data_IF_570472640868
#
_entry.id   IF_570472640868
#
_cell.length_a   1.000
_cell.length_b   1.000
_cell.length_c   1.000
_cell.angle_alpha   90.00
_cell.angle_beta   90.00
_cell.angle_gamma   90.00
#
_symmetry.space_group_name_H-M   'P 1'
#
loop_
_entity.id
_entity.type
_entity.pdbx_description
1 polymer ?
#
# COMPACT_ATOMS: atom_id res chain seq x y z
N UNK A 1 23.81 -4.40 -23.22
CA UNK A 1 24.19 -3.62 -22.53
C UNK A 1 23.62 -2.96 -21.55
N UNK A 2 23.38 -2.93 -20.40
CA UNK A 2 22.29 -2.42 -19.55
C UNK A 2 22.50 -1.16 -19.01
N UNK A 3 21.30 -0.11 -20.10
CA UNK A 3 20.91 1.12 -19.88
C UNK A 3 20.78 1.39 -18.20
N UNK A 4 22.12 2.05 -17.36
CA UNK A 4 21.27 2.42 -16.42
C UNK A 4 20.62 3.83 -16.46
N UNK A 5 19.19 4.36 -16.45
CA UNK A 5 18.87 5.57 -16.13
C UNK A 5 19.45 6.18 -15.05
N UNK A 6 20.37 6.67 -14.71
CA UNK A 6 20.64 7.66 -13.43
C UNK A 6 19.76 8.94 -13.37
N UNK A 7 18.09 8.43 -12.75
CA UNK A 7 17.45 10.00 -12.43
C UNK A 7 18.52 10.76 -11.57
N UNK A 8 19.12 11.92 -11.70
CA UNK A 8 19.69 12.39 -10.71
C UNK A 8 18.14 13.76 -10.45
N UNK A 9 18.00 13.78 -9.36
CA UNK A 9 16.82 13.93 -8.35
C UNK A 9 17.59 15.31 -7.93
N UNK A 10 16.65 16.75 -8.55
CA UNK A 10 16.87 17.88 -7.48
C UNK A 10 16.19 17.75 -6.08
N UNK A 11 16.78 18.12 -5.19
CA UNK A 11 16.82 18.48 -3.79
C UNK A 11 16.06 19.45 -3.65
N UNK A 12 14.34 19.32 -4.16
CA UNK A 12 13.34 20.44 -3.71
C UNK A 12 12.78 20.14 -2.35
N UNK A 13 12.45 20.57 -1.59
CA UNK A 13 12.06 20.64 -0.34
C UNK A 13 10.90 20.19 -0.56
N UNK A 14 9.85 19.79 -1.41
CA UNK A 14 9.33 18.40 -1.24
C UNK A 14 9.45 17.27 -2.48
N UNK A 15 8.92 15.75 -1.89
CA UNK A 15 9.32 15.26 -3.48
C UNK A 15 8.27 15.38 -3.88
N UNK A 16 7.93 14.96 -5.33
CA UNK A 16 6.85 14.82 -5.79
C UNK A 16 7.04 13.64 -6.52
N UNK A 17 6.05 12.45 -6.83
CA UNK A 17 5.65 11.36 -7.40
C UNK A 17 5.96 11.57 -8.77
N UNK A 18 5.82 12.63 -9.31
CA UNK A 18 5.74 12.83 -10.76
C UNK A 18 7.86 12.57 -10.58
N UNK A 19 7.85 12.67 -12.64
CA UNK A 19 9.26 12.66 -12.35
C UNK A 19 9.63 13.72 -14.07
N UNK A 20 10.74 13.91 -14.09
CA UNK A 20 11.27 14.44 -15.30
C UNK A 20 12.16 13.36 -16.03
N UNK A 21 12.42 13.30 -17.45
CA UNK A 21 12.81 12.41 -18.09
C UNK A 21 13.82 12.52 -18.86
N UNK A 22 15.16 11.99 -18.96
CA UNK A 22 16.26 12.71 -19.43
C UNK A 22 16.86 11.36 -20.26
N UNK A 23 17.19 11.71 -21.96
CA UNK A 23 18.09 10.26 -22.34
C UNK A 23 19.19 10.54 -22.82
N UNK A 24 20.71 9.71 -22.37
CA UNK A 24 21.84 9.83 -22.97
C UNK A 24 22.61 8.56 -24.13
N UNK A 25 22.08 9.38 -25.43
CA UNK A 25 22.29 7.83 -26.38
C UNK A 25 23.51 7.79 -26.45
N UNK A 26 24.29 8.08 -25.73
CA UNK A 26 25.67 7.36 -25.51
C UNK A 26 26.71 7.72 -24.06
N UNK A 27 27.19 6.45 -23.58
CA UNK A 27 27.69 6.88 -22.36
C UNK A 27 28.72 7.97 -21.99
N UNK A 28 28.82 8.66 -23.37
CA UNK A 28 29.70 9.93 -23.19
C UNK A 28 28.61 11.13 -23.61
N UNK A 29 27.72 11.16 -24.12
CA UNK A 29 26.39 11.99 -24.57
C UNK A 29 26.11 12.91 -23.45
N UNK A 30 25.75 14.34 -23.64
CA UNK A 30 24.90 15.07 -22.82
C UNK A 30 23.64 14.15 -22.47
N UNK A 31 23.21 14.46 -21.13
CA UNK A 31 21.22 14.24 -21.51
C UNK A 31 20.77 15.26 -22.34
N UNK A 32 19.66 14.16 -22.50
CA UNK A 32 18.42 15.37 -23.61
C UNK A 32 17.43 15.66 -23.18
N UNK A 33 16.88 16.75 -22.36
CA UNK A 33 15.47 16.28 -22.22
C UNK A 33 14.65 15.78 -22.43
N UNK A 34 13.78 14.60 -22.20
CA UNK A 34 12.73 13.90 -23.14
C UNK A 34 11.31 14.95 -22.58
N UNK A 35 10.78 14.89 -21.11
CA UNK A 35 10.17 15.36 -20.17
C UNK A 35 10.86 16.50 -19.20
N UNK A 36 10.84 17.96 -19.47
CA UNK A 36 11.51 18.65 -18.87
C UNK A 36 10.23 19.38 -17.41
N UNK A 37 8.84 18.77 -17.19
CA UNK A 37 8.14 19.21 -16.46
C UNK A 37 7.76 17.62 -15.58
N UNK A 38 7.05 18.39 -14.51
CA UNK A 38 6.24 17.27 -13.58
C UNK A 38 5.04 17.29 -13.94
N UNK A 39 4.92 16.43 -15.04
CA UNK A 39 3.27 16.11 -15.34
C UNK A 39 2.73 14.94 -15.65
N UNK A 40 3.63 13.92 -14.89
CA UNK A 40 3.44 12.52 -14.41
C UNK A 40 4.13 11.73 -14.07
N UNK A 41 4.08 10.38 -13.80
CA UNK A 41 5.17 9.46 -13.53
C UNK A 41 5.81 8.69 -14.18
N UNK A 42 7.33 8.42 -15.44
CA UNK A 42 7.19 8.00 -16.05
C UNK A 42 8.12 6.74 -15.25
N UNK A 43 7.94 5.69 -15.89
CA UNK A 43 8.78 4.54 -15.51
C UNK A 43 9.34 3.48 -16.77
N UNK A 44 10.44 3.92 -16.92
CA UNK A 44 10.52 2.77 -17.88
C UNK A 44 10.71 1.44 -17.48
N UNK A 45 10.39 0.65 -19.13
CA UNK A 45 10.05 -0.76 -19.33
C UNK A 45 11.02 -1.41 -19.54
N UNK A 46 10.78 -1.25 -20.71
CA UNK A 46 12.21 -2.26 -22.16
C UNK A 46 12.33 -1.24 -23.35
N UNK A 47 13.45 -1.81 -23.75
CA UNK A 47 13.44 -1.46 -25.54
C UNK A 47 13.75 -2.43 -26.57
N UNK A 48 13.73 -1.81 -27.25
CA UNK A 48 14.29 -3.03 -28.45
C UNK A 48 14.18 -1.27 -29.70
N UNK A 49 15.49 -1.89 -30.52
CA UNK A 49 15.63 -1.00 -31.71
C UNK A 49 15.42 0.20 -31.29
N UNK A 50 14.54 1.01 -31.72
CA UNK A 50 15.11 2.53 -32.03
C UNK A 50 13.42 2.83 -30.63
N UNK A 51 12.71 2.30 -30.23
CA UNK A 51 11.73 2.39 -29.18
C UNK A 51 11.96 1.97 -28.04
N UNK A 52 11.28 3.01 -27.26
CA UNK A 52 11.44 2.63 -25.69
C UNK A 52 10.22 2.71 -25.12
N UNK A 53 9.48 1.68 -24.37
CA UNK A 53 8.23 1.42 -23.54
C UNK A 53 8.41 1.99 -22.31
N UNK A 54 7.78 3.33 -21.65
CA UNK A 54 7.06 3.35 -20.47
C UNK A 54 5.81 3.28 -20.34
N UNK A 55 5.94 2.93 -18.92
CA UNK A 55 4.60 3.50 -17.97
C UNK A 55 4.62 5.07 -17.87
N UNK A 56 3.28 5.42 -17.38
CA UNK A 56 3.18 6.77 -16.91
C UNK A 56 1.79 6.71 -16.81
N UNK A 57 1.49 7.79 -15.34
CA UNK A 57 0.45 8.53 -15.37
C UNK A 57 -0.24 9.57 -15.31
N UNK A 58 0.56 10.29 -17.04
CA UNK A 58 0.52 11.53 -17.51
C UNK A 58 -1.27 11.41 -17.61
N UNK A 59 -1.75 12.11 -17.51
CA UNK A 59 -3.06 11.73 -18.05
C UNK A 59 -3.81 10.64 -17.71
N UNK A 60 -3.55 10.05 -17.27
CA UNK A 60 -4.05 8.50 -17.30
C UNK A 60 -3.92 8.21 -15.53
N UNK A 61 -4.39 8.73 -14.44
CA UNK A 61 -4.61 8.39 -13.24
C UNK A 61 -4.24 6.73 -12.80
N UNK A 62 -4.63 5.71 -13.79
CA UNK A 62 -4.59 4.00 -13.06
C UNK A 62 -3.11 3.58 -13.96
N UNK A 63 -2.66 4.83 -14.78
CA UNK A 63 -1.46 4.28 -15.74
C UNK A 63 -1.76 3.93 -17.06
N UNK A 64 -1.07 4.09 -17.89
CA UNK A 64 -1.43 4.03 -19.25
C UNK A 64 -0.22 2.92 -19.92
N UNK A 65 0.27 2.94 -21.11
CA UNK A 65 1.61 2.70 -21.18
C UNK A 65 2.06 3.39 -22.81
N UNK A 66 2.99 3.99 -22.91
CA UNK A 66 3.47 4.89 -23.96
C UNK A 66 4.87 4.21 -25.12
N UNK A 67 4.62 4.51 -25.65
CA UNK A 67 6.52 4.30 -26.65
C UNK A 67 7.02 5.71 -27.02
N UNK A 68 8.77 5.94 -26.73
CA UNK A 68 9.20 6.72 -27.46
C UNK A 68 9.92 6.08 -28.63
N UNK A 69 9.80 6.96 -29.50
CA UNK A 69 10.20 6.16 -31.38
C UNK A 69 11.60 7.64 -31.49
N UNK A 70 12.47 7.15 -31.43
CA UNK A 70 13.66 8.24 -32.09
C UNK A 70 14.14 7.62 -33.23
N UNK A 71 13.52 8.89 -34.12
CA UNK A 71 13.31 9.09 -35.90
C UNK A 71 14.27 10.48 -35.84
N UNK A 72 15.39 9.99 -36.67
CA UNK A 72 15.91 11.17 -37.13
C UNK A 72 16.38 12.34 -36.30
N UNK A 73 16.75 11.75 -35.20
CA UNK A 73 17.29 12.68 -33.63
C UNK A 73 15.83 13.48 -33.25
N UNK A 74 14.89 13.02 -33.99
CA UNK A 74 13.49 13.69 -33.25
C UNK A 74 12.83 12.33 -32.05
N UNK A 75 12.09 12.83 -31.11
CA UNK A 75 11.19 11.96 -30.68
C UNK A 75 9.68 12.12 -30.43
N UNK A 76 9.30 10.95 -30.99
CA UNK A 76 7.68 10.71 -31.19
C UNK A 76 7.38 10.04 -30.17
N UNK A 77 6.27 10.76 -29.28
CA UNK A 77 5.68 9.75 -28.78
C UNK A 77 4.13 9.16 -29.04
N UNK A 78 4.44 8.07 -28.85
CA UNK A 78 2.46 7.21 -29.09
C UNK A 78 1.82 6.64 -27.60
N UNK A 79 0.76 6.69 -27.59
CA UNK A 79 0.09 5.79 -26.49
C UNK A 79 -0.06 4.41 -27.47
N UNK A 80 0.59 3.42 -26.63
CA UNK A 80 0.48 2.02 -27.02
C UNK A 80 -0.50 1.26 -25.96
N UNK A 81 -1.15 1.33 -24.78
CA UNK A 81 -2.12 0.90 -24.29
C UNK A 81 -2.66 1.87 -23.51
N UNK A 82 -3.88 2.15 -23.51
CA UNK A 82 -4.66 3.24 -23.05
C UNK A 82 -5.13 2.62 -21.73
N UNK A 83 -5.28 4.06 -20.87
CA UNK A 83 -5.61 4.13 -19.42
C UNK A 83 -6.86 3.05 -19.34
N UNK A 84 -7.25 1.96 -18.45
CA UNK A 84 -8.56 1.43 -17.85
C UNK A 84 -8.84 1.90 -16.76
N UNK A 85 -9.96 0.79 -16.40
CA UNK A 85 -10.62 0.97 -15.18
C UNK A 85 -10.26 1.16 -14.08
N UNK A 86 -8.93 -0.08 -14.36
CA UNK A 86 -8.08 -0.69 -13.05
C UNK A 86 -6.86 -0.17 -13.31
N UNK A 87 -6.28 0.21 -12.37
CA UNK A 87 -5.22 0.61 -11.81
C UNK A 87 -3.84 -0.36 -12.49
N UNK A 88 -2.68 -0.10 -13.22
CA UNK A 88 -1.51 -0.83 -13.67
C UNK A 88 -0.50 -0.81 -12.46
N UNK A 89 -0.43 -1.87 -11.78
CA UNK A 89 0.33 -2.62 -10.51
C UNK A 89 1.88 -2.90 -11.02
N UNK A 90 1.76 -3.57 -12.54
CA UNK A 90 3.45 -3.52 -12.93
C UNK A 90 3.10 -4.21 -14.55
N UNK A 91 4.36 -3.78 -14.84
CA UNK A 91 3.99 -3.61 -16.41
C UNK A 91 5.98 -4.69 -16.47
N UNK A 92 5.95 -5.65 -17.66
CA UNK A 92 6.95 -6.49 -17.52
C UNK A 92 6.63 -7.03 -19.55
N UNK A 93 8.22 -6.28 -20.35
CA UNK A 93 7.88 -7.02 -21.96
C UNK A 93 8.74 -8.32 -21.71
N UNK A 94 7.96 -9.52 -21.95
CA UNK A 94 8.91 -10.78 -21.99
C UNK A 94 7.89 -11.94 -23.70
N UNK A 95 8.93 -12.12 -24.37
CA UNK A 95 8.44 -12.42 -25.57
C UNK A 95 7.52 -11.99 -26.07
N UNK A 96 8.01 -10.61 -26.91
CA UNK A 96 7.73 -9.74 -27.42
C UNK A 96 6.29 -9.67 -26.86
N UNK A 97 6.31 -9.51 -25.83
CA UNK A 97 4.56 -9.27 -25.19
C UNK A 97 4.80 -8.34 -23.88
N UNK A 98 3.47 -7.18 -23.71
CA UNK A 98 2.98 -6.87 -22.54
C UNK A 98 2.43 -7.97 -21.82
N UNK A 99 3.20 -8.14 -20.43
CA UNK A 99 2.52 -8.76 -19.24
C UNK A 99 2.06 -7.69 -18.30
N UNK A 100 1.02 -7.45 -18.28
CA UNK A 100 0.26 -6.14 -17.50
C UNK A 100 -0.72 -6.86 -16.29
N UNK A 101 -0.15 -6.51 -14.80
CA UNK A 101 -0.62 -6.90 -13.70
C UNK A 101 -1.70 -5.48 -13.25
N UNK A 102 -2.75 -5.77 -13.51
CA UNK A 102 -3.65 -4.67 -13.09
C UNK A 102 -4.65 -5.13 -11.57
N UNK A 103 -5.12 -4.14 -11.27
CA UNK A 103 -5.71 -4.45 -9.59
C UNK A 103 -6.75 -4.27 -9.98
N UNK A 104 -8.25 -5.17 -9.99
CA UNK A 104 -9.55 -5.45 -9.94
C UNK A 104 -9.75 -5.78 -8.40
N UNK A 105 -10.90 -5.00 -7.86
CA UNK A 105 -10.84 -4.92 -6.29
C UNK A 105 -9.94 -5.36 -5.82
N UNK A 106 -8.36 -5.10 -5.62
CA UNK A 106 -7.40 -5.63 -4.56
C UNK A 106 -6.95 -6.71 -5.00
N UNK A 107 -7.75 -7.30 -6.00
CA UNK A 107 -6.77 -8.90 -6.38
C UNK A 107 -6.04 -8.46 -8.02
N UNK A 108 -5.02 -9.18 -8.15
CA UNK A 108 -4.25 -9.45 -9.64
C UNK A 108 -4.80 -9.88 -10.53
N UNK A 109 -5.00 -8.86 -11.93
CA UNK A 109 -5.19 -9.53 -13.17
C UNK A 109 -4.38 -9.03 -13.77
N UNK A 110 -3.93 -10.83 -14.40
CA UNK A 110 -2.88 -10.63 -15.81
C UNK A 110 -3.83 -10.38 -17.02
N UNK A 111 -2.72 -9.25 -17.58
CA UNK A 111 -3.38 -9.26 -19.28
C UNK A 111 -2.43 -9.41 -20.10
N UNK A 112 -2.24 -9.96 -21.09
CA UNK A 112 -0.88 -10.07 -22.21
C UNK A 112 -1.60 -9.30 -23.29
N UNK A 113 -0.60 -8.37 -23.66
CA UNK A 113 -0.84 -7.53 -25.41
C UNK A 113 0.54 -7.78 -26.15
N UNK A 114 0.48 -7.60 -27.41
CA UNK A 114 1.26 -7.57 -28.20
C UNK A 114 2.06 -5.95 -28.50
N UNK A 115 3.40 -6.18 -28.72
CA UNK A 115 3.78 -4.90 -28.71
C UNK A 115 3.45 -3.72 -29.87
N UNK A 116 2.20 -3.78 -30.44
CA UNK A 116 1.68 -2.78 -30.93
C UNK A 116 0.14 -2.24 -29.96
N UNK A 117 0.09 -3.08 -28.79
CA UNK A 117 -1.16 -2.62 -27.73
C UNK A 117 -2.50 -3.30 -28.16
N UNK A 118 -2.15 -4.36 -28.79
CA UNK A 118 -3.59 -5.53 -29.35
C UNK A 118 -3.17 -6.06 -28.04
N UNK A 119 -4.95 -6.46 -27.29
CA UNK A 119 -4.83 -7.28 -26.46
C UNK A 119 -5.27 -8.70 -27.02
N UNK A 120 -4.14 -9.87 -26.48
CA UNK A 120 -4.22 -11.47 -26.73
C UNK A 120 -4.86 -11.74 -25.93
N UNK A 121 -4.87 -11.71 -24.30
CA UNK A 121 -5.56 -12.70 -23.69
C UNK A 121 -5.76 -11.91 -22.01
N UNK A 122 -6.32 -12.56 -21.20
CA UNK A 122 -6.58 -12.25 -19.92
C UNK A 122 -6.22 -13.93 -19.36
N UNK A 123 -5.00 -13.88 -18.01
CA UNK A 123 -4.54 -15.09 -17.64
C UNK A 123 -6.00 -15.67 -16.70
N UNK A 124 -6.21 -16.86 -17.13
CA UNK A 124 -6.90 -17.66 -16.10
C UNK A 124 -6.34 -17.88 -14.71
N UNK A 125 -5.50 -17.20 -13.60
CA UNK A 125 -5.26 -17.28 -12.56
C UNK A 125 -5.71 -18.48 -11.72
N UNK A 126 -4.62 -19.43 -11.21
CA UNK A 126 -5.19 -20.61 -10.32
C UNK A 126 -6.15 -20.02 -9.17
N UNK A 127 -5.95 -18.91 -8.43
CA UNK A 127 -6.25 -18.33 -7.28
C UNK A 127 -6.32 -16.84 -7.12
N UNK A 128 -7.41 -16.49 -6.87
CA UNK A 128 -7.60 -15.03 -6.67
C UNK A 128 -6.36 -14.43 -5.32
N UNK A 129 -5.75 -13.07 -5.53
CA UNK A 129 -4.82 -13.28 -4.66
C UNK A 129 -3.71 -12.03 -5.31
N UNK A 130 -2.85 -12.04 -4.52
CA UNK A 130 -1.58 -10.69 -5.65
C UNK A 130 -0.77 -11.63 -6.56
N UNK A 131 -0.48 -11.09 -7.33
CA UNK A 131 0.54 -11.98 -8.40
C UNK A 131 1.90 -10.71 -8.06
N UNK A 132 3.00 -11.53 -8.47
CA UNK A 132 4.23 -11.14 -8.40
C UNK A 132 4.81 -11.82 -9.08
N UNK A 133 6.23 -11.32 -9.92
CA UNK A 133 7.19 -12.13 -11.10
C UNK A 133 6.98 -11.79 -12.43
N UNK A 134 6.79 -12.44 -13.06
CA UNK A 134 6.69 -12.02 -14.70
C UNK A 134 8.26 -11.98 -15.33
N UNK A 135 9.30 -12.25 -13.93
CA UNK A 135 10.55 -11.66 -14.91
C UNK A 135 11.04 -12.48 -16.04
N UNK A 136 11.94 -11.47 -16.80
CA UNK A 136 12.90 -12.19 -17.80
C UNK A 136 13.04 -11.15 -18.94
N UNK A 137 14.02 -11.35 -20.14
CA UNK A 137 14.13 -10.46 -20.60
C UNK A 137 13.05 -10.54 -22.34
N UNK A 138 13.14 -9.25 -23.30
CA UNK A 138 12.12 -9.56 -24.45
C UNK A 138 12.34 -10.95 -25.43
N UNK A 139 13.37 -11.60 -25.24
CA UNK A 139 13.38 -12.53 -26.10
C UNK A 139 13.11 -13.94 -25.23
N UNK A 140 12.82 -13.82 -24.08
CA UNK A 140 12.68 -15.05 -23.03
C UNK A 140 10.97 -15.62 -23.23
N UNK A 141 10.72 -16.98 -23.76
CA UNK A 141 9.75 -17.78 -23.96
C UNK A 141 9.12 -18.15 -22.73
N UNK A 142 9.77 -18.21 -21.34
CA UNK A 142 9.60 -18.84 -19.94
C UNK A 142 9.53 -17.97 -18.69
N UNK A 143 8.37 -18.16 -18.11
CA UNK A 143 8.80 -17.31 -16.56
C UNK A 143 8.47 -17.90 -15.43
N UNK A 144 8.25 -16.79 -14.51
CA UNK A 144 7.80 -18.00 -12.88
C UNK A 144 7.06 -15.98 -12.54
N UNK A 145 5.98 -16.73 -11.89
CA UNK A 145 4.91 -15.92 -11.23
C UNK A 145 4.39 -16.90 -9.83
N UNK A 146 4.18 -16.04 -8.74
CA UNK A 146 3.91 -16.41 -7.51
C UNK A 146 2.62 -15.69 -6.90
N UNK A 147 1.58 -16.79 -6.75
CA UNK A 147 0.82 -16.08 -6.26
C UNK A 147 0.11 -16.43 -4.26
N UNK A 148 -0.39 -15.56 -3.75
CA UNK A 148 -0.52 -15.55 -2.48
C UNK A 148 -1.93 -14.65 -1.78
N UNK A 149 -2.57 -15.03 -1.22
CA UNK A 149 -3.83 -14.75 -0.38
C UNK A 149 -3.60 -14.30 1.39
N UNK A 150 -4.66 -13.74 2.07
CA UNK A 150 -4.65 -14.44 3.19
C UNK A 150 -5.01 -15.61 3.84
N UNK A 151 -5.34 -16.81 2.91
CA UNK A 151 -5.05 -17.78 3.51
C UNK A 151 -4.70 -18.55 2.62
N UNK A 152 -3.83 -18.70 1.78
CA UNK A 152 -2.73 -19.21 0.94
C UNK A 152 -1.41 -19.02 0.84
N UNK A 153 -0.22 -19.74 1.63
CA UNK A 153 0.97 -19.49 1.13
C UNK A 153 1.42 -19.27 0.46
N UNK A 154 2.61 -18.85 -0.29
CA UNK A 154 3.15 -18.31 -1.73
C UNK A 154 2.84 -19.58 -2.47
N UNK A 155 2.75 -19.76 -3.80
CA UNK A 155 3.07 -20.42 -4.63
C UNK A 155 3.33 -20.00 -6.19
N UNK A 156 4.94 -20.63 -5.99
CA UNK A 156 5.39 -20.57 -7.63
C UNK A 156 4.99 -20.69 -8.74
N UNK A 157 4.31 -20.68 -9.92
CA UNK A 157 4.17 -21.23 -11.15
C UNK A 157 4.89 -20.77 -12.07
N UNK A 158 5.62 -21.91 -12.88
CA UNK A 158 6.29 -21.80 -14.26
C UNK A 158 5.05 -21.57 -15.68
N UNK A 159 5.64 -20.66 -15.97
CA UNK A 159 4.58 -20.07 -17.34
C UNK A 159 5.19 -20.01 -18.38
N UNK A 160 4.97 -21.04 -19.43
CA UNK A 160 4.81 -20.63 -21.04
C UNK A 160 4.20 -19.95 -21.61
N UNK A 161 5.15 -18.75 -22.21
CA UNK A 161 4.67 -17.14 -22.70
C UNK A 161 4.06 -17.53 -24.13
N UNK A 162 4.56 -18.69 -24.65
CA UNK A 162 4.30 -18.86 -26.13
C UNK A 162 2.67 -19.24 -26.39
N UNK A 163 2.26 -20.02 -25.39
CA UNK A 163 0.55 -20.85 -25.14
C UNK A 163 0.13 -20.29 -23.96
N UNK A 164 0.56 -19.37 -23.13
CA UNK A 164 0.15 -18.91 -21.81
C UNK A 164 -0.27 -20.16 -20.85
N UNK A 165 -0.05 -21.17 -20.67
CA UNK A 165 -0.19 -22.36 -20.31
C UNK A 165 0.85 -22.21 -18.93
N UNK A 166 0.78 -22.56 -17.55
CA UNK A 166 1.50 -22.58 -16.32
C UNK A 166 1.27 -23.92 -15.89
N UNK A 167 2.56 -24.37 -15.34
CA UNK A 167 2.05 -25.80 -14.02
C UNK A 167 3.05 -25.01 -12.73
N UNK A 168 2.53 -25.65 -11.44
CA UNK A 168 3.30 -25.16 -10.26
C UNK A 168 4.37 -25.96 -10.05
N UNK A 169 5.04 -24.90 -10.02
CA UNK A 169 6.57 -25.44 -9.92
C UNK A 169 7.15 -25.43 -8.07
N UNK A 170 6.87 -24.79 -7.40
CA UNK A 170 6.70 -24.31 -5.83
C UNK A 170 5.89 -24.02 -5.21
N UNK A 171 5.31 -24.79 -3.58
CA UNK A 171 4.73 -24.05 -2.76
C UNK A 171 5.22 -23.93 -1.38
N UNK A 172 5.16 -23.25 -0.60
CA UNK A 172 5.28 -23.32 0.43
C UNK A 172 4.44 -24.33 1.55
N UNK A 173 5.00 -25.07 1.82
CA UNK A 173 4.41 -26.23 3.00
C UNK A 173 4.64 -25.85 4.24
N UNK A 174 3.43 -25.69 4.88
CA UNK A 174 3.61 -25.18 6.65
C UNK A 174 2.97 -26.36 7.64
N UNK A 175 3.72 -27.15 8.40
CA UNK A 175 3.51 -28.17 9.55
C UNK A 175 2.03 -27.56 10.07
N UNK A 176 1.25 -28.22 10.05
CA UNK A 176 -0.28 -28.52 10.48
C UNK A 176 -1.15 -26.84 9.95
N UNK A 177 -0.93 -26.52 8.88
CA UNK A 177 -1.78 -26.14 8.24
C UNK A 177 -1.90 -26.28 7.09
N UNK A 178 -3.81 -25.95 6.59
CA UNK A 178 -4.11 -26.29 5.36
C UNK A 178 -5.27 -25.27 5.02
N UNK A 179 -4.98 -24.73 3.83
CA UNK A 179 -5.43 -23.33 3.47
C UNK A 179 -7.07 -23.66 3.29
N UNK A 180 -7.51 -24.88 3.36
CA UNK A 180 -9.21 -25.14 2.64
C UNK A 180 -9.61 -25.15 3.89
N UNK A 181 -8.73 -25.17 5.46
CA UNK A 181 -9.43 -24.70 6.97
C UNK A 181 -10.20 -23.26 6.91
N UNK A 182 -9.76 -22.47 5.98
CA UNK A 182 -9.81 -20.79 6.36
C UNK A 182 -10.47 -20.16 5.26
N UNK A 183 -11.49 -19.35 5.19
CA UNK A 183 -11.73 -18.41 4.61
C UNK A 183 -11.17 -16.99 4.42
N UNK A 184 -11.04 -16.16 2.90
CA UNK A 184 -11.31 -15.00 2.79
C UNK A 184 -11.73 -14.28 1.90
N UNK A 185 -12.58 -13.52 1.84
CA UNK A 185 -13.57 -12.52 1.48
C UNK A 185 -13.62 -10.88 1.42
N UNK A 186 -13.89 -10.52 -0.04
CA UNK A 186 -13.98 -9.11 -0.08
C UNK A 186 -15.30 -8.82 -0.05
N UNK A 187 -15.30 -7.97 0.94
CA UNK A 187 -16.99 -6.90 1.34
C UNK A 187 -16.29 -5.24 0.76
N UNK A 188 -17.70 -4.39 0.82
CA UNK A 188 -17.93 -3.09 0.20
C UNK A 188 -18.20 -2.45 1.47
N UNK A 189 -17.61 -1.31 2.05
CA UNK A 189 -18.46 -0.76 2.86
C UNK A 189 -18.49 0.59 2.80
N UNK A 190 -19.35 1.54 3.00
CA UNK A 190 -19.54 2.79 3.34
C UNK A 190 -18.91 3.82 3.82
N UNK A 191 -17.68 4.42 3.65
CA UNK A 191 -17.52 5.59 4.62
C UNK A 191 -18.26 6.83 4.78
N UNK A 192 -17.70 7.59 6.06
CA UNK A 192 -18.70 8.58 5.87
C UNK A 192 -19.23 9.88 5.06
N UNK A 193 -18.40 9.54 3.92
CA UNK A 193 -18.56 10.53 2.49
C UNK A 193 -19.46 9.23 1.64
N UNK A 194 -19.34 8.81 1.58
CA UNK A 194 -20.58 7.71 1.14
C UNK A 194 -19.18 6.91 -0.02
N UNK A 195 -18.34 7.04 -0.09
CA UNK A 195 -16.70 6.08 -1.10
C UNK A 195 -16.86 5.07 -0.44
N UNK A 196 -17.00 4.29 -1.34
CA UNK A 196 -17.04 2.33 -1.39
C UNK A 196 -15.66 2.38 -0.65
N UNK A 197 -15.17 1.78 0.09
CA UNK A 197 -14.48 0.96 0.69
C UNK A 197 -14.05 -0.43 0.62
N UNK A 198 -13.06 -1.21 -0.01
CA UNK A 198 -12.65 -2.35 0.39
C UNK A 198 -12.37 -2.74 1.32
N UNK A 199 -13.11 -4.03 1.91
CA UNK A 199 -12.16 -4.82 3.26
C UNK A 199 -12.57 -6.33 3.40
N UNK A 200 -11.03 -6.84 3.07
CA UNK A 200 -10.70 -7.87 3.14
C UNK A 200 -11.22 -8.80 4.77
N UNK A 201 -11.60 -9.85 4.74
CA UNK A 201 -12.56 -10.47 6.36
C UNK A 201 -11.63 -11.73 5.87
N UNK A 202 -11.28 -12.20 6.50
CA UNK A 202 -10.54 -13.48 6.82
C UNK A 202 -10.67 -14.02 8.12
N UNK A 203 -11.15 -15.64 8.01
CA UNK A 203 -11.30 -16.50 9.86
C UNK A 203 -11.39 -17.41 9.26
N UNK A 204 -10.80 -18.32 9.99
CA UNK A 204 -11.36 -19.94 10.16
C UNK A 204 -12.86 -20.22 9.58
N UNK A 205 -12.84 -21.19 8.88
CA UNK A 205 -14.28 -21.73 8.01
C UNK A 205 -15.25 -22.16 8.79
N UNK A 206 -14.95 -22.64 10.28
CA UNK A 206 -16.07 -23.30 10.66
C UNK A 206 -15.93 -22.67 11.79
N UNK A 207 -15.72 -21.24 11.99
CA UNK A 207 -15.57 -20.31 12.84
C UNK A 207 -17.60 -19.57 13.26
N UNK A 208 -17.77 -20.25 13.86
CA UNK A 208 -19.73 -18.74 14.46
C UNK A 208 -18.68 -17.80 15.06
N UNK A 209 -19.05 -16.44 14.25
CA UNK A 209 -18.93 -15.46 14.01
C UNK A 209 -19.93 -14.46 15.33
N UNK A 210 -19.87 -14.38 16.08
CA UNK A 210 -20.71 -12.97 16.87
C UNK A 210 -20.28 -12.19 17.46
N UNK A 211 -20.68 -10.83 18.12
CA UNK A 211 -20.27 -9.81 18.70
C UNK A 211 -19.34 -10.02 20.13
N UNK A 212 -18.83 -11.06 20.10
CA UNK A 212 -17.95 -11.78 21.27
C UNK A 212 -16.79 -12.10 20.58
N UNK A 213 -16.87 -12.57 18.96
CA UNK A 213 -15.60 -12.84 18.07
C UNK A 213 -14.65 -11.96 18.75
N UNK A 214 -13.56 -11.96 18.65
CA UNK A 214 -11.97 -11.26 18.32
C UNK A 214 -11.90 -10.73 17.26
N UNK A 215 -12.07 -9.97 17.13
CA UNK A 215 -11.82 -8.56 15.57
C UNK A 215 -10.37 -7.99 15.58
N UNK A 216 -9.67 -8.38 14.73
CA UNK A 216 -8.45 -7.11 14.82
C UNK A 216 -8.30 -6.70 13.29
N UNK A 217 -8.37 -5.25 12.95
CA UNK A 217 -8.62 -5.01 12.11
C UNK A 217 -7.46 -4.37 11.56
N UNK A 218 -6.66 -4.26 10.12
CA UNK A 218 -5.35 -3.56 10.02
C UNK A 218 -5.56 -2.31 8.66
N UNK A 219 -5.15 -1.70 9.29
CA UNK A 219 -4.75 -0.48 7.49
C UNK A 219 -3.79 0.17 7.61
N UNK A 220 -3.25 1.06 6.77
CA UNK A 220 -2.19 1.74 6.15
C UNK A 220 -2.60 3.22 5.51
N UNK A 221 -3.15 3.14 4.46
CA UNK A 221 -4.08 4.40 4.17
C UNK A 221 -2.94 5.62 4.06
N UNK A 222 -1.78 5.34 3.01
CA UNK A 222 -1.01 6.87 2.35
C UNK A 222 -0.06 6.09 1.19
N UNK A 223 1.05 7.12 1.19
CA UNK A 223 1.87 7.11 0.20
C UNK A 223 2.14 6.21 -1.23
N UNK A 224 1.14 5.92 -1.72
CA UNK A 224 0.14 5.54 -2.84
C UNK A 224 0.64 3.91 -2.81
N UNK A 225 0.91 3.27 -1.26
CA UNK A 225 1.00 1.85 -1.35
C UNK A 225 -0.63 1.36 -0.83
N UNK A 226 -0.69 -0.10 -1.96
CA UNK A 226 -1.43 -0.82 -1.63
C UNK A 226 -1.64 -2.02 -1.02
N UNK A 227 -2.16 -2.31 -0.48
CA UNK A 227 -2.09 -3.46 0.88
C UNK A 227 -3.08 -3.91 0.24
N UNK A 228 -2.33 -5.62 -0.25
CA UNK A 228 -3.07 -6.21 -1.16
C UNK A 228 -2.75 -7.76 -0.44
N UNK A 229 -3.79 -8.51 -1.17
CA UNK A 229 -3.78 -9.95 -0.13
C UNK A 229 -2.44 -10.21 -0.02
N UNK A 230 -2.17 -10.99 1.26
CA UNK A 230 -0.33 -11.58 1.46
C UNK A 230 -0.99 -12.60 2.23
N UNK A 231 -0.22 -13.72 2.30
CA UNK A 231 -0.36 -14.33 3.57
C UNK A 231 0.61 -14.29 4.75
N UNK A 232 0.43 -14.22 5.81
CA UNK A 232 1.17 -14.27 7.14
C UNK A 232 1.06 -15.15 8.38
N UNK A 233 1.95 -15.44 9.02
CA UNK A 233 1.80 -16.75 9.83
C UNK A 233 1.22 -16.08 10.78
N UNK A 234 1.79 -14.72 11.46
CA UNK A 234 0.91 -14.18 12.07
C UNK A 234 -0.12 -13.75 12.77
N UNK A 235 -0.96 -13.66 11.75
CA UNK A 235 -2.42 -13.32 10.63
C UNK A 235 -2.91 -15.19 11.22
N UNK A 236 -2.47 -15.77 10.47
CA UNK A 236 -2.63 -17.17 11.11
C UNK A 236 -3.16 -17.59 12.15
N UNK A 237 -2.06 -17.45 13.11
CA UNK A 237 -2.11 -17.69 14.51
C UNK A 237 -3.13 -17.05 15.46
N UNK A 238 -3.55 -15.66 14.91
CA UNK A 238 -4.53 -14.70 15.36
C UNK A 238 -5.60 -15.79 15.05
N UNK A 239 -5.85 -16.39 13.50
CA UNK A 239 -7.00 -16.84 13.16
C UNK A 239 -7.23 -18.19 14.07
N UNK A 240 -5.61 -19.20 14.29
CA UNK A 240 -5.94 -20.40 15.39
C UNK A 240 -6.45 -19.70 16.62
N UNK A 241 -6.50 -18.79 17.63
CA UNK A 241 -7.21 -18.24 18.30
C UNK A 241 -8.59 -17.64 17.75
N UNK A 242 -9.29 -18.06 17.36
CA UNK A 242 -10.60 -17.92 17.07
C UNK A 242 -11.12 -16.62 16.64
N UNK A 243 -10.42 -16.06 16.05
CA UNK A 243 -10.34 -14.42 15.79
C UNK A 243 -10.63 -14.76 14.71
N UNK A 244 -11.00 -13.34 14.22
CA UNK A 244 -11.37 -12.76 12.67
C UNK A 244 -10.24 -11.50 12.55
N UNK A 245 -9.78 -11.73 11.43
CA UNK A 245 -8.54 -10.63 10.74
C UNK A 245 -9.13 -9.92 9.65
N UNK A 246 -9.79 -8.53 9.86
CA UNK A 246 -9.58 -7.61 8.68
C UNK A 246 -9.08 -6.79 8.15
N UNK A 247 -8.68 -6.44 6.83
CA UNK A 247 -7.85 -5.25 5.89
C UNK A 247 -8.85 -4.30 5.42
N UNK A 248 -8.49 -2.94 5.96
CA UNK A 248 -9.15 -1.93 5.19
C UNK A 248 -8.27 -1.27 3.79
N UNK A 249 -8.50 -1.32 3.06
CA UNK A 249 -7.41 -0.43 1.89
C UNK A 249 -8.57 0.56 1.73
N UNK A 250 -7.72 1.42 2.25
CA UNK A 250 -7.82 3.22 2.83
C UNK A 250 -7.60 3.90 1.31
N UNK A 251 -8.40 4.62 1.25
CA UNK A 251 -7.84 6.06 0.37
C UNK A 251 -6.21 6.44 1.44
N UNK A 252 -5.96 6.95 -0.26
CA UNK A 252 -4.30 7.15 0.41
C UNK A 252 -3.52 5.88 -0.32
N UNK A 253 -4.12 4.91 -0.16
CA UNK A 253 -2.75 3.76 -1.10
C UNK A 253 -3.37 3.98 -2.44
N UNK A 254 -2.69 3.15 -3.01
CA UNK A 254 -3.12 2.67 -5.21
C UNK A 254 -3.85 1.89 -4.87
N UNK A 255 -4.93 1.11 -4.63
CA UNK A 255 -5.79 0.29 -5.06
C UNK A 255 -6.59 0.45 -6.05
N UNK A 256 -6.71 2.04 -6.60
CA UNK A 256 -7.79 2.38 -7.62
C UNK A 256 -6.82 3.87 -8.40
N UNK A 257 -5.67 3.78 -8.50
CA UNK A 257 -4.70 4.70 -9.10
C UNK A 257 -4.61 5.71 -8.05
N UNK A 258 -3.74 7.04 -8.84
CA UNK A 258 -3.68 8.16 -8.27
C UNK A 258 -4.84 9.07 -7.72
N UNK A 259 -6.03 9.30 -8.07
CA UNK A 259 -6.92 9.99 -7.54
C UNK A 259 -7.47 9.48 -6.00
N UNK A 260 -7.20 7.38 -5.98
CA UNK A 260 -7.78 6.87 -4.75
C UNK A 260 -6.28 7.46 -3.41
N UNK A 261 -4.97 7.56 -3.83
CA UNK A 261 -3.93 8.69 -2.95
C UNK A 261 -4.03 9.66 -3.06
N UNK A 262 -4.67 10.35 -3.86
CA UNK A 262 -4.97 11.96 -3.75
C UNK A 262 -5.92 12.62 -2.45
N UNK A 263 -7.20 11.70 -2.96
CA UNK A 263 -8.25 11.29 -2.18
C UNK A 263 -8.02 11.05 -0.22
N UNK A 264 -6.73 10.79 -0.15
CA UNK A 264 -6.42 10.03 1.20
C UNK A 264 -4.84 11.02 1.84
N UNK A 265 -4.21 11.73 0.71
CA UNK A 265 -3.13 12.93 1.83
C UNK A 265 -3.47 14.08 1.66
N UNK A 266 -2.65 14.71 2.45
CA UNK A 266 -2.48 16.72 2.32
C UNK A 266 -3.73 17.04 3.05
N UNK A 267 -4.59 18.11 2.59
CA UNK A 267 -5.59 18.21 3.43
C UNK A 267 -6.69 17.41 3.19
N UNK A 268 -6.87 16.38 2.26
CA UNK A 268 -7.88 15.10 2.42
C UNK A 268 -7.21 13.96 3.12
N UNK A 269 -5.92 13.96 4.32
CA UNK A 269 -5.74 12.74 5.20
C UNK A 269 -6.96 12.81 6.04
N UNK A 270 -7.65 13.29 6.62
CA UNK A 270 -9.08 12.98 7.53
C UNK A 270 -10.03 11.85 6.91
N UNK A 271 -9.72 11.94 5.26
CA UNK A 271 -10.58 10.77 4.86
C UNK A 271 -10.37 9.20 5.14
N UNK A 272 -8.63 8.98 4.94
CA UNK A 272 -8.06 7.62 5.91
C UNK A 272 -8.67 7.07 6.91
N UNK A 273 -8.63 8.34 8.08
CA UNK A 273 -9.42 7.94 9.47
C UNK A 273 -10.65 7.59 9.32
N UNK A 274 -11.61 8.72 8.78
CA UNK A 274 -12.82 8.10 8.53
C UNK A 274 -13.09 7.01 7.93
N UNK A 275 -12.54 6.33 6.76
CA UNK A 275 -12.41 5.21 6.25
C UNK A 275 -12.55 4.46 7.61
N UNK A 276 -10.87 3.93 8.07
CA UNK A 276 -11.01 3.00 8.96
C UNK A 276 -11.88 3.02 9.77
N UNK A 277 -12.50 4.39 11.02
CA UNK A 277 -13.26 4.31 11.57
C UNK A 277 -14.74 3.63 11.05
N UNK A 278 -14.49 3.95 9.87
CA UNK A 278 -16.47 3.17 9.50
C UNK A 278 -15.92 1.61 8.94
N UNK A 279 -14.30 1.11 8.88
CA UNK A 279 -14.54 -0.18 8.72
C UNK A 279 -15.01 -0.93 10.02
N UNK A 280 -14.17 -0.63 11.02
CA UNK A 280 -14.85 -0.95 12.53
C UNK A 280 -17.06 -0.63 12.67
N UNK A 281 -17.41 -0.05 12.36
CA UNK A 281 -18.66 0.29 12.33
C UNK A 281 -19.69 -0.65 11.78
N UNK A 282 -18.92 -0.88 10.49
CA UNK A 282 -19.59 -1.83 9.26
C UNK A 282 -19.46 -2.97 9.92
N UNK A 283 -18.19 -3.69 10.56
CA UNK A 283 -18.01 -4.52 11.09
C UNK A 283 -18.76 -5.17 12.24
N UNK A 284 -19.06 -3.99 12.60
CA UNK A 284 -19.98 -4.48 14.02
C UNK A 284 -21.41 -4.37 13.61
N UNK A 285 -21.50 -3.47 12.66
CA UNK A 285 -23.07 -4.00 12.23
C UNK A 285 -23.58 -5.12 11.97
N UNK A 286 -22.49 -5.84 11.11
CA UNK A 286 -22.52 -6.88 11.05
C UNK A 286 -22.68 -8.35 11.93
N UNK A 287 -22.45 -7.65 13.46
CA UNK A 287 -22.21 -8.87 14.00
C UNK A 287 -20.87 -9.37 14.01
N UNK A 288 -19.72 -8.92 13.17
CA UNK A 288 -18.17 -9.36 13.26
C UNK A 288 -17.64 -8.88 14.49
N UNK A 289 -17.66 -9.06 15.80
CA UNK A 289 -16.82 -8.56 17.01
C UNK A 289 -17.83 -7.24 17.12
N UNK A 290 -17.25 -6.48 18.42
CA UNK A 290 -17.83 -5.74 18.91
C UNK A 290 -16.60 -4.67 19.21
N UNK A 291 -17.38 -3.44 19.90
CA UNK A 291 -16.09 -2.65 20.32
C UNK A 291 -15.24 -2.93 21.82
N UNK A 292 -15.79 -3.70 22.32
CA UNK A 292 -15.46 -4.64 23.36
C UNK A 292 -14.58 -5.77 23.04
N UNK A 293 -14.31 -6.12 21.69
CA UNK A 293 -13.79 -7.71 21.42
C UNK A 293 -12.62 -7.12 20.21
N UNK A 294 -13.12 -5.67 19.80
CA UNK A 294 -11.66 -5.30 18.59
C UNK A 294 -11.21 -4.73 18.93
N UNK A 295 -9.23 -5.25 18.09
CA UNK A 295 -8.23 -4.63 18.41
C UNK A 295 -7.90 -4.15 16.94
N UNK A 296 -7.44 -2.72 17.07
CA UNK A 296 -6.68 -2.10 15.58
C UNK A 296 -5.55 -2.15 15.47
N UNK A 297 -4.82 -2.34 14.26
CA UNK A 297 -3.25 -2.35 14.40
C UNK A 297 -2.70 -1.72 12.89
N UNK A 298 -1.51 -0.88 13.24
CA UNK A 298 -0.89 -0.06 11.70
C UNK A 298 0.56 0.19 12.03
N UNK A 299 1.02 0.26 10.97
CA UNK A 299 2.66 0.31 10.92
C UNK A 299 3.41 1.88 10.41
N UNK A 300 3.97 2.09 10.73
CA UNK A 300 4.43 3.65 10.26
C UNK A 300 3.41 4.59 10.27
N UNK A 301 3.26 5.06 8.84
CA UNK A 301 1.89 5.77 8.28
C UNK A 301 0.41 5.17 9.24
N UNK A 302 0.41 3.75 9.22
CA UNK A 302 -0.33 2.83 10.04
C UNK A 302 -0.56 3.17 10.98
N UNK A 303 0.46 3.26 11.62
CA UNK A 303 0.41 3.84 13.39
C UNK A 303 0.07 5.20 13.50
N UNK A 304 0.26 5.82 12.77
CA UNK A 304 -0.40 7.22 12.79
C UNK A 304 -2.23 6.88 12.77
N UNK A 305 -2.52 6.84 11.57
CA UNK A 305 -3.69 5.66 11.50
C UNK A 305 -4.73 5.45 12.87
N UNK A 306 -3.47 4.67 13.46
CA UNK A 306 -3.89 3.84 14.78
C UNK A 306 -4.67 4.88 15.54
N UNK A 307 -3.41 5.71 16.04
CA UNK A 307 -2.96 6.41 16.93
C UNK A 307 -4.45 7.91 16.47
N UNK A 308 -4.64 8.13 15.78
CA UNK A 308 -5.49 9.43 15.06
C UNK A 308 -7.10 8.37 15.14
N UNK A 309 -7.03 7.52 15.03
CA UNK A 309 -8.32 7.34 14.82
C UNK A 309 -8.90 6.68 16.46
N UNK A 310 -7.78 5.71 17.49
CA UNK A 310 -8.46 5.63 18.65
C UNK A 310 -8.77 7.17 19.42
N UNK A 311 -8.02 8.32 19.10
CA UNK A 311 -8.40 9.19 20.34
C UNK A 311 -9.46 10.02 19.39
N UNK A 312 -10.04 9.86 17.72
CA UNK A 312 -11.20 10.55 17.35
C UNK A 312 -12.23 9.92 17.84
N UNK A 313 -12.26 8.26 18.14
CA UNK A 313 -13.14 7.48 18.03
C UNK A 313 -12.89 6.39 19.18
N UNK A 314 -12.82 6.91 20.70
CA UNK A 314 -12.32 5.82 21.69
C UNK A 314 -13.16 4.89 21.93
N UNK A 315 -14.60 4.73 21.38
CA UNK A 315 -15.49 4.30 22.08
C UNK A 315 -15.68 3.01 20.94
N UNK A 316 -15.05 3.00 19.48
CA UNK A 316 -15.15 1.86 18.92
C UNK A 316 -14.07 0.89 19.37
N UNK A 317 -13.24 0.55 19.79
CA UNK A 317 -12.00 0.06 20.09
C UNK A 317 -11.87 -0.53 21.40
N UNK A 318 -11.05 -1.58 21.74
CA UNK A 318 -10.87 -2.20 22.94
C UNK A 318 -9.62 -1.90 23.41
N UNK A 319 -8.90 -2.34 22.15
CA UNK A 319 -7.39 -2.14 22.16
C UNK A 319 -6.70 -1.40 21.19
N UNK A 320 -5.81 -0.53 20.98
CA UNK A 320 -5.03 0.14 19.58
C UNK A 320 -3.71 -0.23 19.56
N UNK A 321 -2.95 -0.97 18.65
CA UNK A 321 -1.85 -1.40 18.40
C UNK A 321 -0.96 -0.26 17.88
N UNK A 322 -0.51 0.94 18.08
CA UNK A 322 -0.02 1.82 16.72
C UNK A 322 2.02 1.36 16.58
N UNK A 323 2.30 0.70 15.55
CA UNK A 323 3.29 0.25 15.79
C UNK A 323 4.61 1.30 14.83
N UNK A 324 5.43 1.67 15.28
CA UNK A 324 6.83 2.83 14.90
C UNK A 324 6.22 3.75 13.93
N UNK A 325 4.67 4.63 14.74
CA UNK A 325 4.44 5.30 14.66
C UNK A 325 4.59 6.71 14.40
N UNK A 326 4.58 7.76 13.09
CA UNK A 326 4.72 9.02 12.87
C UNK A 326 3.73 10.24 13.65
N UNK A 327 3.93 9.77 15.10
CA UNK A 327 2.93 10.27 16.22
C UNK A 327 2.65 12.00 16.57
N UNK A 328 4.03 12.79 16.06
CA UNK A 328 3.96 14.02 16.65
C UNK A 328 4.65 14.67 14.71
N UNK A 329 2.70 15.21 14.26
CA UNK A 329 2.68 15.72 13.33
C UNK A 329 3.26 17.47 12.83
N UNK A 330 3.43 17.80 13.45
CA UNK A 330 3.98 19.04 13.64
C UNK A 330 5.49 19.47 13.54
N UNK A 331 6.17 18.15 13.86
CA UNK A 331 7.96 18.38 14.05
C UNK A 331 8.42 16.76 12.63
N UNK A 332 7.41 16.05 12.16
CA UNK A 332 7.77 14.99 11.60
C UNK A 332 9.05 14.90 10.75
N UNK A 333 8.63 16.36 9.69
CA UNK A 333 9.65 16.91 8.91
C UNK A 333 11.10 17.41 9.56
N UNK A 334 10.94 17.50 10.89
CA UNK A 334 12.10 17.97 11.43
C UNK A 334 13.59 16.56 12.10
N UNK A 335 12.57 15.97 11.82
CA UNK A 335 13.57 14.13 12.21
C UNK A 335 13.78 13.40 11.07
N UNK A 336 15.14 12.99 10.72
CA UNK A 336 16.15 12.08 9.68
C UNK A 336 15.19 12.60 8.64
N UNK A 337 14.52 11.45 8.16
CA UNK A 337 13.91 11.47 6.35
C UNK A 337 12.72 12.08 6.90
N UNK A 338 11.86 12.67 7.73
CA UNK A 338 10.65 13.22 7.74
C UNK A 338 10.48 14.33 6.53
N UNK A 339 11.39 15.15 6.64
CA UNK A 339 11.19 15.94 5.52
C UNK A 339 10.60 15.49 4.33
N UNK A 340 11.07 14.11 3.59
CA UNK A 340 10.64 13.78 2.38
C UNK A 340 9.05 13.24 2.55
N UNK A 341 8.09 13.22 3.90
CA UNK A 341 7.07 12.95 3.67
C UNK A 341 5.92 14.12 3.80
N UNK A 342 6.72 15.20 3.52
CA UNK A 342 6.11 16.67 3.18
C UNK A 342 5.22 16.44 1.97
N UNK A 343 5.37 15.59 0.95
CA UNK A 343 4.59 15.15 -0.06
C UNK A 343 3.31 14.40 0.27
N UNK A 344 3.04 13.84 1.18
CA UNK A 344 1.67 12.63 1.53
C UNK A 344 1.15 13.81 2.48
N UNK A 345 2.16 14.51 3.85
CA UNK A 345 1.50 15.08 4.77
C UNK A 345 0.85 16.62 4.52
N UNK A 346 1.94 16.95 3.93
CA UNK A 346 2.26 18.23 4.12
C UNK A 346 3.15 19.12 4.96
N UNK A 347 3.47 20.48 5.15
CA UNK A 347 4.51 20.93 5.60
C UNK A 347 3.66 21.54 6.88
N UNK A 348 3.88 21.09 8.30
CA UNK A 348 4.39 22.41 9.35
C UNK A 348 4.53 24.25 8.85
N UNK A 349 5.33 24.10 8.08
CA UNK A 349 5.70 25.68 7.67
C UNK A 349 4.42 26.12 7.25
N UNK A 350 3.87 25.91 6.40
CA UNK A 350 2.67 26.24 5.43
C UNK A 350 1.69 26.26 6.86
N UNK A 351 0.80 27.42 6.08
CA UNK A 351 0.14 27.30 7.65
C UNK A 351 -1.23 26.84 7.18
N UNK A 352 -2.44 26.24 6.27
CA UNK A 352 -3.45 25.76 6.23
C UNK A 352 -3.09 24.22 6.30
N UNK A 353 -2.07 23.43 5.89
CA UNK A 353 -0.91 22.36 6.06
C UNK A 353 -1.30 22.11 7.34
N UNK A 354 -0.60 23.10 8.30
CA UNK A 354 -0.59 23.36 9.99
C UNK A 354 -1.63 22.86 10.74
N UNK A 355 -2.49 23.79 9.93
CA UNK A 355 -3.80 23.63 10.77
C UNK A 355 -4.58 21.96 10.39
N UNK A 356 -4.29 21.78 9.65
CA UNK A 356 -4.59 20.37 8.87
C UNK A 356 -3.74 19.07 9.84
N UNK A 357 -2.30 19.05 9.75
CA UNK A 357 -1.70 18.81 10.80
C UNK A 357 -2.15 18.62 12.29
N UNK A 358 -2.32 19.78 12.82
CA UNK A 358 -2.69 19.94 14.07
C UNK A 358 -3.86 19.18 14.43
N UNK A 359 -5.09 19.19 13.90
CA UNK A 359 -6.50 18.81 13.90
C UNK A 359 -5.79 17.32 13.71
N UNK A 360 -5.31 16.44 12.96
CA UNK A 360 -5.12 15.18 13.40
C UNK A 360 -3.97 14.60 14.18
N UNK A 361 -2.90 15.79 14.85
CA UNK A 361 -1.97 14.85 15.21
C UNK A 361 -1.89 14.00 16.71
N UNK A 362 -1.57 12.91 16.36
CA UNK A 362 -1.76 12.06 17.93
C UNK A 362 -1.42 12.74 19.25
N UNK A 363 -0.12 13.17 19.04
CA UNK A 363 0.67 13.87 20.31
C UNK A 363 0.09 15.23 20.59
N UNK A 364 -0.57 16.04 20.25
CA UNK A 364 -1.66 17.12 20.32
C UNK A 364 -3.20 17.01 20.66
N UNK A 365 -3.77 15.83 20.33
CA UNK A 365 -4.81 15.81 20.18
C UNK A 365 -5.45 14.72 21.20
N UNK A 366 -4.56 14.24 22.42
CA UNK A 366 -4.80 13.76 23.63
C UNK A 366 -5.37 14.42 24.81
N UNK A 367 -6.83 14.23 25.28
CA UNK A 367 -7.53 15.18 26.25
C UNK A 367 -7.25 14.30 27.48
N UNK A 368 -8.08 14.90 28.48
CA UNK A 368 -7.59 14.55 30.18
C UNK A 368 -8.59 13.82 30.59
N UNK A 369 -10.32 14.11 29.40
CA UNK A 369 -11.45 13.41 30.22
C UNK A 369 -11.95 12.46 29.37
N UNK A 370 -10.87 11.73 29.04
CA UNK A 370 -11.21 10.56 28.14
C UNK A 370 -10.51 9.15 28.41
N UNK A 371 -11.39 8.20 28.35
CA UNK A 371 -11.03 6.70 28.73
C UNK A 371 -10.39 6.13 26.83
N UNK A 372 -9.50 6.03 26.91
CA UNK A 372 -9.09 5.81 25.54
C UNK A 372 -8.21 4.42 25.28
N UNK A 373 -8.61 3.31 24.29
CA UNK A 373 -8.72 1.75 24.63
C UNK A 373 -7.44 2.13 25.03
N UNK A 374 -7.04 0.44 25.61
CA UNK A 374 -5.51 -0.11 25.86
C UNK A 374 -4.50 -0.07 24.62
N UNK A 375 -3.59 0.67 25.01
CA UNK A 375 -2.80 0.66 24.13
C UNK A 375 -1.09 0.44 24.09
N UNK A 376 -0.61 -0.39 22.74
CA UNK A 376 0.46 -0.92 23.29
C UNK A 376 1.29 -0.21 22.01
N UNK A 377 1.92 0.59 22.27
CA UNK A 377 2.73 1.34 21.60
C UNK A 377 4.57 0.76 21.35
N UNK A 378 4.75 -0.12 20.05
CA UNK A 378 5.40 -0.52 19.71
C UNK A 378 6.33 0.49 18.58
N UNK A 379 7.93 0.55 18.89
CA UNK A 379 9.23 1.20 18.58
C UNK A 379 10.49 0.52 18.58
N UNK A 380 11.26 0.76 17.99
CA UNK A 380 13.08 0.01 17.98
C UNK A 380 13.59 1.06 18.18
N UNK A 381 14.42 1.03 19.20
CA UNK A 381 15.32 1.62 19.79
C UNK A 381 16.05 2.42 18.71
N UNK A 382 16.66 2.19 17.95
CA UNK A 382 17.57 2.91 16.48
C UNK A 382 16.88 3.17 15.51
N UNK A 383 15.46 3.50 15.57
CA UNK A 383 14.86 3.68 14.18
C UNK A 383 15.22 4.96 13.84
N UNK A 384 15.93 4.98 12.41
CA UNK A 384 16.28 5.93 11.79
C UNK A 384 15.43 6.48 11.08
N UNK A 385 14.27 5.58 10.33
CA UNK A 385 13.59 5.98 10.21
C UNK A 385 11.84 6.94 10.43
N UNK A 386 11.71 6.24 11.13
CA UNK A 386 10.45 6.78 12.58
C UNK A 386 11.14 6.78 13.39
N UNK A 387 11.74 8.05 14.07
CA UNK A 387 12.53 8.24 15.29
C UNK A 387 11.68 7.52 16.29
N UNK A 388 11.75 7.06 17.48
CA UNK A 388 11.35 6.48 18.38
C UNK A 388 10.99 7.96 19.83
N UNK A 389 11.44 9.10 19.33
CA UNK A 389 10.67 10.10 19.91
C UNK A 389 9.29 10.25 19.95
N UNK A 390 8.73 9.54 18.46
CA UNK A 390 7.90 10.18 17.98
C UNK A 390 6.47 9.20 19.08
N UNK A 391 7.32 7.80 19.48
CA UNK A 391 6.44 6.68 20.31
C UNK A 391 6.48 7.16 21.61
N UNK A 392 7.97 7.95 22.10
CA UNK A 392 7.91 8.04 23.40
C UNK A 392 7.42 9.19 24.01
N UNK A 393 7.37 10.31 22.97
CA UNK A 393 6.10 11.42 23.58
C UNK A 393 5.11 10.74 23.67
N UNK A 394 4.60 10.24 22.69
CA UNK A 394 3.05 9.76 22.54
C UNK A 394 2.77 8.72 23.58
N UNK A 395 3.21 8.43 23.82
CA UNK A 395 3.06 7.18 25.28
C UNK A 395 3.06 7.66 26.22
N UNK A 396 4.31 8.55 26.74
CA UNK A 396 4.18 9.55 27.96
C UNK A 396 3.10 10.03 28.60
N UNK A 397 2.67 11.15 27.26
CA UNK A 397 1.58 12.34 27.28
C UNK A 397 -0.03 11.09 27.24
N UNK A 398 0.18 9.90 26.95
CA UNK A 398 -1.03 9.28 27.27
C UNK A 398 -1.21 8.46 28.48
N UNK A 399 -0.23 8.54 28.84
CA UNK A 399 -0.02 7.98 30.47
C UNK A 399 -0.55 9.02 31.22
N UNK A 400 -0.23 10.17 30.96
CA UNK A 400 -0.03 11.38 31.60
C UNK A 400 -1.69 11.82 32.05
N UNK A 401 -2.33 11.71 30.89
CA UNK A 401 -4.04 12.26 30.40
C UNK A 401 -4.79 10.75 30.52
N UNK A 402 -4.44 9.88 30.85
CA UNK A 402 -5.75 8.77 30.82
C UNK A 402 -6.29 9.23 31.75
N UNK A 403 -7.70 8.61 31.62
CA UNK A 403 -8.55 9.18 33.07
C UNK A 403 -9.16 7.89 33.31
N UNK A 404 -8.88 6.79 32.80
CA UNK A 404 -9.52 5.80 33.53
C UNK A 404 -8.02 4.47 33.87
N UNK A 405 -8.80 3.30 34.16
CA UNK A 405 -7.32 2.49 34.74
C UNK A 405 -6.95 1.15 33.32
N UNK A 406 -6.91 1.73 32.53
CA UNK A 406 -6.91 1.12 31.38
C UNK A 406 -5.30 1.35 30.79
N UNK A 407 -4.36 0.07 30.38
CA UNK A 407 -3.20 0.30 30.65
C UNK A 407 -2.51 0.81 29.12
N UNK A 408 -1.17 1.85 28.90
CA UNK A 408 -0.32 2.11 28.50
C UNK A 408 1.18 1.23 27.95
N UNK A 409 1.48 0.40 27.48
CA UNK A 409 2.82 0.29 27.49
C UNK A 409 3.52 0.70 26.29
N UNK A 410 4.28 1.10 26.31
CA UNK A 410 5.72 1.43 25.21
C UNK A 410 6.32 0.17 25.42
N UNK A 411 6.61 -0.99 24.58
CA UNK A 411 7.39 -1.89 24.33
C UNK A 411 8.53 -1.74 23.05
N UNK A 412 9.73 -1.79 23.00
CA UNK A 412 11.03 -1.45 22.47
C UNK A 412 11.26 -3.25 21.97
N UNK A 413 11.42 -2.52 20.61
CA UNK A 413 11.12 -4.03 20.06
C UNK A 413 13.05 -3.75 19.22
N UNK A 414 14.03 -5.12 19.89
CA UNK A 414 15.03 -5.17 19.08
C UNK A 414 15.57 -4.84 17.16
N UNK A 415 16.51 -4.04 17.27
CA UNK A 415 16.49 -3.71 16.14
C UNK A 415 16.77 -4.89 15.41
N UNK A 416 15.34 -5.00 14.44
CA UNK A 416 15.48 -5.94 13.44
C UNK A 416 16.63 -5.36 12.70
N UNK A 417 17.35 -6.21 11.65
CA UNK A 417 18.19 -6.05 10.99
C UNK A 417 17.65 -6.18 9.51
N UNK A 418 16.94 -6.85 9.49
CA UNK A 418 16.23 -7.04 7.97
C UNK A 418 14.80 -6.61 7.74
N UNK A 419 14.95 -4.83 7.10
CA UNK A 419 13.62 -4.54 6.54
C UNK A 419 13.93 -4.83 4.85
#
# INVERSE_FOLDING_TARGET
TRNESSAASDVYKRQDDRNKLYLQMSKNSKFIPVIDELIGTYSFIDSKDNILWFYTTEGAPNGKIVNLEIKNGSFVWNEVIAESKNAIRSVNIINDSFVINYLEDTFSQISVFNLSGEFISKLSLPKQGTISGFSGGIEDTSSFFAVTNYVTPREIYKIDLTDLSFELFWKEELVGYDSSDYVSRLEFYPSKDGTQIPIHISHKKDLEIDENTPLLIYGYGGFNISILPNFSKSQTAWKNQNGVYAVANLRGGAEYGDSWHEAGMLLNKQNVFDDFAYAAKFLHSKKIGSPSTTAIDGRSNGGLLVAATMLQNPDLYKIAIPQVGVLDMLRFNKFTIGWAWESDYGSSDIKNEFENLLAYSPLHNIKSDVCYPTTLVTTASRDDRVVPSHSFKFAAKLQELQSCNTVSYTHLTLPTTHC
#
